data_IF_519176548399
#
_entry.id   IF_519176548399
#
_cell.length_a   1.000
_cell.length_b   1.000
_cell.length_c   1.000
_cell.angle_alpha   90.00
_cell.angle_beta   90.00
_cell.angle_gamma   90.00
#
_symmetry.space_group_name_H-M   'P 1'
#
loop_
_entity.id
_entity.type
_entity.pdbx_description
1 polymer ?
#
# COMPACT_ATOMS: atom_id res chain seq x y z
N UNK A 1 -1.96 -22.35 10.36
CA UNK A 1 -2.89 -22.97 9.10
C UNK A 1 -2.57 -21.07 8.27
N UNK A 2 -2.79 -20.01 8.85
CA UNK A 2 -2.54 -18.63 8.12
C UNK A 2 -1.37 -18.88 7.51
N UNK A 3 -0.15 -18.77 8.34
CA UNK A 3 1.55 -18.52 7.72
C UNK A 3 1.62 -19.53 6.45
N UNK A 4 0.83 -20.34 6.59
CA UNK A 4 1.29 -22.13 6.03
C UNK A 4 0.24 -21.94 4.46
N UNK A 5 -0.70 -20.74 4.49
CA UNK A 5 -1.26 -20.91 3.24
C UNK A 5 -0.84 -19.40 2.75
N UNK A 6 -0.41 -18.07 3.24
CA UNK A 6 0.25 -17.18 3.24
C UNK A 6 1.87 -17.65 2.37
N UNK A 7 2.28 -18.45 2.90
CA UNK A 7 3.35 -18.95 2.38
C UNK A 7 3.60 -20.16 1.54
N UNK A 8 2.44 -20.75 0.65
CA UNK A 8 1.97 -21.76 0.20
C UNK A 8 2.99 -22.93 0.73
N UNK A 9 2.70 -23.44 2.05
CA UNK A 9 3.46 -24.52 2.79
C UNK A 9 2.80 -25.59 3.59
N UNK A 10 3.28 -26.71 3.11
CA UNK A 10 2.35 -27.32 3.99
C UNK A 10 2.06 -26.90 5.76
N UNK A 11 1.38 -27.67 6.65
CA UNK A 11 0.99 -26.86 7.82
C UNK A 11 2.23 -28.15 8.55
N UNK A 12 2.63 -29.35 8.07
CA UNK A 12 3.83 -30.04 8.44
C UNK A 12 4.88 -29.42 8.52
N UNK A 13 5.25 -28.47 6.90
CA UNK A 13 6.28 -28.09 6.63
C UNK A 13 6.52 -26.95 7.61
N UNK A 14 5.54 -25.96 8.07
CA UNK A 14 5.63 -24.69 8.99
C UNK A 14 5.85 -25.20 10.32
N UNK A 15 5.52 -26.65 10.62
CA UNK A 15 5.64 -26.91 11.95
C UNK A 15 7.27 -27.55 12.19
N UNK A 16 7.79 -28.36 11.70
CA UNK A 16 9.16 -28.38 11.22
C UNK A 16 9.81 -26.96 11.27
N UNK A 17 9.23 -25.97 10.50
CA UNK A 17 10.10 -24.72 10.45
C UNK A 17 9.77 -23.65 11.97
N UNK A 18 8.72 -23.89 12.79
CA UNK A 18 8.96 -23.60 13.55
C UNK A 18 9.24 -24.14 15.31
N UNK A 19 9.38 -25.41 15.21
CA UNK A 19 10.53 -26.24 15.69
C UNK A 19 11.54 -25.87 15.81
N UNK A 20 12.32 -26.12 14.62
CA UNK A 20 13.55 -26.01 14.29
C UNK A 20 14.12 -24.55 14.42
N UNK A 21 13.55 -23.46 14.59
CA UNK A 21 14.15 -22.61 14.49
C UNK A 21 13.85 -21.03 15.39
N UNK A 22 13.04 -21.23 16.05
CA UNK A 22 12.75 -20.37 17.09
C UNK A 22 13.90 -20.34 18.41
N UNK A 23 14.32 -21.65 18.91
CA UNK A 23 15.17 -21.61 20.13
C UNK A 23 16.42 -21.42 19.35
N UNK A 24 17.03 -21.61 17.96
CA UNK A 24 17.95 -21.69 17.63
C UNK A 24 18.30 -20.22 17.22
N UNK A 25 17.62 -19.42 16.26
CA UNK A 25 17.64 -18.29 16.27
C UNK A 25 17.72 -17.44 17.30
N UNK A 26 16.96 -17.96 18.44
CA UNK A 26 17.06 -16.96 19.97
C UNK A 26 18.61 -17.05 20.27
N UNK A 27 19.34 -18.33 20.30
CA UNK A 27 20.55 -18.41 20.66
C UNK A 27 21.56 -17.86 19.78
N UNK A 28 21.56 -17.91 18.66
CA UNK A 28 22.15 -17.17 17.88
C UNK A 28 22.31 -15.45 17.99
N UNK A 29 20.93 -15.13 18.51
CA UNK A 29 20.83 -13.32 18.28
C UNK A 29 21.05 -12.80 20.06
N UNK A 30 21.04 -13.91 21.00
CA UNK A 30 21.24 -13.41 22.02
C UNK A 30 22.68 -13.36 22.47
N UNK A 31 24.05 -14.27 21.49
CA UNK A 31 25.13 -14.13 21.80
C UNK A 31 25.79 -15.27 22.73
N UNK A 32 24.86 -16.47 22.86
CA UNK A 32 25.36 -17.36 24.07
C UNK A 32 26.70 -18.13 23.52
N UNK A 33 26.68 -17.94 21.76
CA UNK A 33 27.81 -18.65 21.39
C UNK A 33 28.69 -18.06 20.26
N UNK A 34 29.60 -16.93 20.94
CA UNK A 34 30.65 -16.28 20.08
C UNK A 34 31.82 -16.83 19.91
N UNK A 35 32.60 -17.74 19.07
CA UNK A 35 33.53 -17.93 18.69
C UNK A 35 33.48 -16.89 17.55
N UNK A 36 34.01 -15.86 18.09
CA UNK A 36 34.24 -14.23 17.10
C UNK A 36 34.74 -14.32 16.06
N UNK A 37 35.36 -15.98 15.57
CA UNK A 37 35.76 -16.05 14.58
C UNK A 37 34.65 -16.55 12.52
N UNK A 38 33.75 -16.61 12.91
CA UNK A 38 32.71 -17.10 12.48
C UNK A 38 31.25 -16.32 12.23
N UNK A 39 31.64 -15.17 12.47
CA UNK A 39 30.88 -14.25 11.65
C UNK A 39 30.86 -13.70 10.36
N UNK A 40 30.03 -14.79 9.48
CA UNK A 40 30.56 -14.16 8.37
C UNK A 40 29.90 -12.97 7.76
N UNK A 41 30.84 -11.99 6.84
CA UNK A 41 31.11 -10.68 6.74
C UNK A 41 29.42 -10.75 5.67
N UNK A 42 29.19 -11.66 5.15
CA UNK A 42 28.24 -12.24 4.22
C UNK A 42 26.89 -11.82 4.72
N UNK A 43 26.46 -12.48 6.14
CA UNK A 43 25.58 -12.59 6.98
C UNK A 43 25.35 -11.41 7.91
N UNK A 44 26.25 -10.57 7.90
CA UNK A 44 26.04 -9.04 8.66
C UNK A 44 25.86 -8.22 7.27
N UNK A 45 26.15 -8.65 6.16
CA UNK A 45 25.96 -7.53 4.93
C UNK A 45 24.30 -7.70 4.38
N UNK A 46 23.70 -9.23 4.58
CA UNK A 46 22.76 -9.49 4.66
C UNK A 46 21.60 -8.51 5.31
N UNK A 47 21.94 -8.95 6.76
CA UNK A 47 21.30 -8.26 7.92
C UNK A 47 21.04 -6.73 7.97
N UNK A 48 22.25 -6.00 7.47
CA UNK A 48 22.32 -4.58 6.65
C UNK A 48 21.45 -4.67 5.72
N UNK A 49 21.33 -5.12 4.53
CA UNK A 49 20.14 -5.01 3.69
C UNK A 49 18.79 -4.71 3.93
N UNK A 50 18.60 -6.00 4.55
CA UNK A 50 17.71 -6.51 5.45
C UNK A 50 16.85 -5.17 6.02
N UNK A 51 17.53 -4.10 6.99
CA UNK A 51 17.08 -3.61 7.75
C UNK A 51 17.29 -2.08 6.96
N UNK A 52 17.82 -1.84 5.76
CA UNK A 52 18.01 -0.34 5.18
C UNK A 52 16.94 -0.84 4.38
N UNK A 53 15.97 -1.90 3.45
CA UNK A 53 15.38 -2.14 2.50
C UNK A 53 14.20 -1.92 3.60
N UNK A 54 13.77 -2.14 5.18
CA UNK A 54 12.70 -1.95 5.77
C UNK A 54 12.70 -0.57 6.25
N UNK A 55 13.77 0.12 6.73
CA UNK A 55 13.57 1.64 6.74
C UNK A 55 13.09 2.41 5.58
N UNK A 56 13.76 2.00 4.38
CA UNK A 56 12.81 2.67 2.97
C UNK A 56 11.53 2.72 2.86
N UNK A 57 10.85 1.11 3.34
CA UNK A 57 9.79 1.32 3.47
C UNK A 57 8.84 2.19 4.13
N UNK A 58 9.64 1.78 5.13
CA UNK A 58 9.37 3.01 6.86
C UNK A 58 8.87 4.49 6.30
N UNK A 59 10.39 5.07 5.58
CA UNK A 59 10.46 6.22 5.06
C UNK A 59 8.99 6.48 3.84
N UNK A 60 8.66 6.06 3.75
CA UNK A 60 7.23 5.73 1.89
C UNK A 60 6.32 6.13 2.92
N UNK A 61 6.01 4.93 3.84
CA UNK A 61 4.83 5.08 4.38
C UNK A 61 4.15 6.39 5.36
N UNK A 62 5.40 6.62 6.00
CA UNK A 62 4.98 8.09 6.61
C UNK A 62 5.62 9.43 5.41
N UNK A 63 6.16 8.85 4.25
CA UNK A 63 5.86 10.18 3.67
C UNK A 63 4.04 10.22 2.94
N UNK A 64 4.20 8.98 2.74
CA UNK A 64 2.15 9.05 2.25
C UNK A 64 1.41 9.55 3.09
N UNK A 65 1.50 9.16 4.44
CA UNK A 65 1.00 10.12 5.75
C UNK A 65 0.90 11.14 5.42
N UNK A 66 2.32 11.89 5.46
CA UNK A 66 2.15 13.65 5.42
C UNK A 66 1.44 13.69 4.16
N UNK A 67 1.93 13.25 3.40
CA UNK A 67 0.87 13.88 1.76
C UNK A 67 -0.81 13.64 2.23
N UNK A 68 -1.18 12.59 2.89
CA UNK A 68 -2.70 12.66 3.19
C UNK A 68 -2.71 13.71 4.26
N UNK A 69 -1.95 13.79 5.03
CA UNK A 69 -2.35 15.37 5.98
C UNK A 69 -2.41 16.16 5.71
N UNK A 70 -1.36 16.65 4.79
CA UNK A 70 -1.08 17.67 4.03
C UNK A 70 -2.75 17.88 2.90
N UNK A 71 -3.12 16.92 2.18
CA UNK A 71 -4.28 16.59 1.49
C UNK A 71 -5.44 16.74 2.43
N UNK A 72 -5.63 16.10 3.42
CA UNK A 72 -6.93 16.53 4.46
C UNK A 72 -6.70 18.35 4.39
N UNK A 73 -5.80 18.61 5.14
CA UNK A 73 -5.86 20.18 5.19
C UNK A 73 -6.18 20.95 4.24
N UNK A 74 -5.56 20.87 2.83
CA UNK A 74 -5.91 21.22 1.60
C UNK A 74 -7.17 20.96 0.98
N UNK A 75 -8.00 19.81 1.68
CA UNK A 75 -9.42 19.56 1.05
C UNK A 75 -9.10 18.34 -0.30
N UNK A 76 -8.22 18.20 0.00
CA UNK A 76 -7.99 17.34 -1.53
C UNK A 76 -7.66 15.90 -0.97
N UNK A 77 -7.90 15.08 0.49
CA UNK A 77 -7.81 13.74 0.79
C UNK A 77 -8.53 13.03 -0.03
N UNK A 78 -9.93 13.41 -0.50
CA UNK A 78 -10.82 12.90 -1.67
C UNK A 78 -9.73 12.23 -3.02
N UNK A 79 -8.46 13.14 -3.35
CA UNK A 79 -7.96 12.30 -4.39
C UNK A 79 -7.32 11.45 -4.14
N UNK A 80 -6.17 11.13 -2.80
CA UNK A 80 -5.52 10.12 -2.14
C UNK A 80 -6.42 8.90 -2.53
N UNK A 81 -7.74 9.22 -1.73
CA UNK A 81 -8.80 8.20 -1.65
C UNK A 81 -8.87 7.37 -2.52
N UNK A 82 -9.19 8.73 -4.46
CA UNK A 82 -9.47 7.52 -5.73
C UNK A 82 -8.32 7.30 -5.42
N UNK A 83 -7.16 7.89 -5.92
CA UNK A 83 -5.98 7.27 -6.27
C UNK A 83 -5.69 5.77 -5.56
N UNK A 84 -6.35 5.39 -4.38
CA UNK A 84 -5.62 4.31 -4.07
C UNK A 84 -6.48 3.05 -4.54
N UNK A 85 -7.86 3.73 -4.37
CA UNK A 85 -9.28 2.43 -5.28
C UNK A 85 -8.80 1.96 -6.25
N UNK A 86 -8.27 2.83 -7.16
CA UNK A 86 -8.07 2.69 -8.77
C UNK A 86 -6.72 2.23 -8.95
N UNK A 87 -5.63 2.16 -7.85
CA UNK A 87 -4.37 1.59 -7.99
C UNK A 87 -4.19 0.44 -8.46
N UNK A 88 -3.45 0.05 -9.84
CA UNK A 88 -3.39 -1.05 -10.89
C UNK A 88 -4.68 -1.28 -11.70
N UNK A 89 -5.22 0.08 -11.69
CA UNK A 89 -6.07 -0.09 -13.18
C UNK A 89 -5.71 0.04 -13.85
N UNK A 90 -5.55 0.13 -15.50
CA UNK A 90 -4.99 -0.12 -16.84
C UNK A 90 -6.23 1.52 -17.38
N UNK A 91 -5.59 2.23 -17.81
CA UNK A 91 -5.70 3.09 -18.83
C UNK A 91 -5.88 3.27 -20.21
N UNK A 92 -6.48 3.77 -21.04
CA UNK A 92 -7.93 4.30 -21.25
C UNK A 92 -8.88 3.44 -20.10
N UNK A 93 -9.15 4.19 -19.16
CA UNK A 93 -10.84 3.61 -18.72
C UNK A 93 -12.31 3.58 -18.56
N UNK A 94 -13.37 2.96 -18.39
CA UNK A 94 -14.45 2.99 -19.19
C UNK A 94 -15.09 3.28 -17.91
N UNK A 95 -16.49 4.42 -17.66
CA UNK A 95 -17.99 4.26 -16.59
C UNK A 95 -17.70 2.91 -15.66
N UNK A 96 -18.03 1.87 -16.51
CA UNK A 96 -18.25 0.64 -16.00
C UNK A 96 -17.16 -0.07 -14.95
N UNK A 97 -15.58 0.26 -14.79
CA UNK A 97 -14.71 -0.10 -14.17
C UNK A 97 -14.57 1.03 -13.02
N UNK A 98 -15.03 2.22 -13.36
CA UNK A 98 -14.95 3.03 -12.28
C UNK A 98 -15.51 3.25 -11.18
N UNK A 99 -16.94 2.81 -11.65
CA UNK A 99 -18.14 2.66 -10.97
C UNK A 99 -17.93 1.76 -10.41
N UNK A 100 -17.11 0.39 -10.58
CA UNK A 100 -16.80 -0.70 -9.74
C UNK A 100 -15.89 0.06 -8.97
N UNK A 101 -14.78 0.53 -9.27
CA UNK A 101 -13.87 0.86 -8.18
C UNK A 101 -13.85 1.36 -7.18
N UNK A 102 -14.67 2.86 -7.77
CA UNK A 102 -15.03 3.84 -6.52
C UNK A 102 -16.17 3.74 -5.37
N UNK A 103 -17.34 2.79 -5.51
CA UNK A 103 -18.56 2.36 -5.50
C UNK A 103 -18.26 3.08 -4.00
N UNK A 104 -19.49 3.72 -3.43
CA UNK A 104 -19.63 4.09 -2.14
C UNK A 104 -18.63 5.09 -1.60
N UNK A 105 -17.88 5.44 -2.11
CA UNK A 105 -17.11 6.74 -2.33
C UNK A 105 -18.03 8.14 -1.70
N UNK A 106 -17.96 8.90 -1.48
CA UNK A 106 -18.94 9.93 -1.05
C UNK A 106 -17.11 11.28 -0.56
N UNK A 107 -17.74 12.10 -1.28
CA UNK A 107 -16.76 13.56 -1.41
C UNK A 107 -17.67 14.94 -1.39
N UNK A 108 -17.14 15.49 -0.10
CA UNK A 108 -17.85 16.63 0.43
C UNK A 108 -20.18 16.48 0.33
N UNK A 109 -20.35 15.27 0.85
CA UNK A 109 -21.85 14.65 0.88
C UNK A 109 -22.04 14.45 -1.00
N UNK A 110 -21.39 14.26 -1.22
CA UNK A 110 -21.62 14.11 -3.01
C UNK A 110 -21.17 12.62 -3.33
N UNK A 111 -22.07 11.93 -3.55
CA UNK A 111 -21.62 10.34 -3.87
C UNK A 111 -20.97 10.47 -5.30
N UNK A 112 -19.38 9.41 -5.25
CA UNK A 112 -19.11 9.91 -6.65
C UNK A 112 -19.79 9.29 -7.73
N UNK A 113 -20.15 8.19 -7.37
CA UNK A 113 -21.63 7.82 -8.62
C UNK A 113 -21.79 8.93 -9.40
N UNK A 114 -22.28 10.16 -8.65
CA UNK A 114 -22.95 10.95 -9.50
C UNK A 114 -22.27 11.98 -10.29
N UNK A 115 -21.11 11.46 -9.62
CA UNK A 115 -19.88 12.68 -10.40
C UNK A 115 -19.34 11.78 -11.42
N UNK A 116 -19.14 10.78 -11.24
CA UNK A 116 -19.03 9.53 -12.33
C UNK A 116 -20.13 9.49 -13.37
N UNK A 117 -21.15 9.86 -13.25
CA UNK A 117 -22.27 10.05 -14.13
C UNK A 117 -22.44 11.44 -15.63
N UNK A 118 -21.45 12.18 -14.84
CA UNK A 118 -21.57 13.22 -15.29
C UNK A 118 -20.28 13.56 -16.21
N UNK A 119 -18.76 12.19 -16.25
CA UNK A 119 -17.88 12.62 -16.93
C UNK A 119 -17.51 12.34 -18.23
N UNK A 120 -16.89 12.16 -19.26
CA UNK A 120 -16.69 12.15 -20.62
C UNK A 120 -15.61 10.58 -20.22
N UNK A 121 -16.21 10.13 -21.38
CA UNK A 121 -15.47 8.95 -21.51
C UNK A 121 -14.77 8.83 -22.66
N UNK A 122 -13.64 7.60 -22.92
CA UNK A 122 -12.96 6.79 -21.61
C UNK A 122 -12.14 7.99 -21.14
N UNK A 123 -11.25 7.88 -20.12
CA UNK A 123 -10.24 8.77 -19.31
C UNK A 123 -9.00 7.70 -19.50
N UNK A 124 -8.38 8.95 -19.55
CA UNK A 124 -7.03 8.29 -20.77
C UNK A 124 -5.97 8.28 -19.50
N UNK A 125 -6.33 8.80 -18.47
CA UNK A 125 -5.21 8.79 -17.21
C UNK A 125 -5.72 9.09 -15.94
N UNK A 126 -5.08 8.77 -14.51
CA UNK A 126 -5.26 9.27 -13.45
C UNK A 126 -5.40 10.79 -13.15
N UNK A 127 -4.63 11.41 -13.81
CA UNK A 127 -4.19 12.79 -13.88
C UNK A 127 -5.84 13.56 -14.49
N UNK A 128 -6.02 12.83 -15.41
CA UNK A 128 -7.30 13.43 -16.30
C UNK A 128 -8.68 13.06 -15.52
N UNK A 129 -8.65 12.05 -14.70
CA UNK A 129 -9.72 11.41 -14.38
C UNK A 129 -9.66 12.30 -12.78
N UNK A 130 -9.12 12.63 -11.82
CA UNK A 130 -8.44 13.83 -10.75
C UNK A 130 -9.17 15.10 -11.41
N UNK A 131 -8.81 15.60 -12.69
CA UNK A 131 -8.76 16.89 -13.29
C UNK A 131 -10.72 16.82 -13.52
N UNK A 132 -11.00 16.11 -13.68
CA UNK A 132 -12.50 15.65 -14.18
C UNK A 132 -13.13 15.70 -13.33
N UNK A 133 -12.87 15.30 -12.12
CA UNK A 133 -13.63 15.17 -10.64
C UNK A 133 -13.78 16.32 -10.32
N UNK A 134 -12.32 17.39 -10.05
CA UNK A 134 -12.51 18.31 -9.35
C UNK A 134 -12.87 19.25 -10.07
N UNK A 135 -13.30 19.35 -11.54
CA UNK A 135 -14.20 20.44 -12.23
C UNK A 135 -15.24 20.03 -11.85
N UNK A 136 -16.03 19.04 -11.75
CA UNK A 136 -17.75 18.67 -11.41
C UNK A 136 -17.50 19.13 -10.09
N UNK A 137 -16.41 19.18 -8.69
CA UNK A 137 -16.69 19.40 -7.49
C UNK A 137 -17.18 20.90 -7.21
N UNK A 138 -15.92 21.32 -7.95
CA UNK A 138 -15.92 22.82 -8.20
C UNK A 138 -18.02 23.36 -8.75
N UNK A 139 -17.91 22.85 -9.82
CA UNK A 139 -19.11 23.36 -10.90
C UNK A 139 -20.51 23.31 -9.08
N UNK A 140 -20.45 22.16 -8.35
CA UNK A 140 -21.13 22.13 -7.65
C UNK A 140 -21.06 22.87 -6.03
N UNK A 141 -20.08 24.12 -6.44
CA UNK A 141 -19.94 24.96 -4.96
C UNK A 141 -18.95 24.31 -4.19
N UNK A 142 -17.99 23.58 -4.12
CA UNK A 142 -17.30 22.71 -3.49
C UNK A 142 -15.71 23.32 -3.22
N UNK A 143 -14.86 23.75 -2.84
CA UNK A 143 -13.85 24.03 -3.01
C UNK A 143 -12.62 22.98 -1.73
#
# INVERSE_FOLDING_TARGET
DEIARELGLTKATVQRMLRANEEEVLRKVTGELIDEEKFDEHVAGGLAKLAFERLKEKELLEEIERVRETAEILGADWAVHIMTRIKGLDFPVEKVDLMKRLKGLVIFDIPIEEILEELDYPIKSPSKLLHAISVKLKEKGKK
#
